data_IF_782288769889
#
_entry.id   IF_782288769889
#
_cell.length_a   1.000
_cell.length_b   1.000
_cell.length_c   1.000
_cell.angle_alpha   90.00
_cell.angle_beta   90.00
_cell.angle_gamma   90.00
#
_symmetry.space_group_name_H-M   'P 1'
#
loop_
_entity.id
_entity.type
_entity.pdbx_description
1 polymer ?
#
# COMPACT_ATOMS: atom_id res chain seq x y z
N UNK A 1 -25.52 26.84 -0.99
CA UNK A 1 -26.06 25.51 -1.61
C UNK A 1 -26.57 24.91 -0.29
N UNK A 2 -27.50 24.00 -0.76
CA UNK A 2 -28.09 23.03 -0.08
C UNK A 2 -27.03 21.60 -0.23
N UNK A 3 -26.86 21.03 0.93
CA UNK A 3 -25.77 19.98 0.86
C UNK A 3 -26.53 18.67 1.40
N UNK A 4 -26.57 17.22 0.86
CA UNK A 4 -26.88 16.00 1.50
C UNK A 4 -26.42 16.41 3.31
N UNK A 5 -28.05 15.55 3.45
CA UNK A 5 -27.18 15.29 5.02
C UNK A 5 -26.37 14.18 5.20
N UNK A 6 -26.34 13.53 6.04
CA UNK A 6 -24.99 12.50 6.64
C UNK A 6 -25.27 11.76 7.36
N UNK A 7 -25.08 10.55 7.58
CA UNK A 7 -25.07 9.26 8.48
C UNK A 7 -23.76 8.82 8.47
N UNK A 8 -23.66 7.89 9.65
CA UNK A 8 -22.46 7.18 9.98
C UNK A 8 -22.44 5.70 9.40
N UNK A 9 -22.03 5.02 8.83
CA UNK A 9 -21.86 3.38 9.00
C UNK A 9 -20.83 3.14 9.11
N UNK A 10 -20.48 1.62 10.33
CA UNK A 10 -19.56 0.73 10.33
C UNK A 10 -19.93 -0.55 9.49
N UNK A 11 -18.93 -0.52 8.30
CA UNK A 11 -18.71 -1.80 7.75
C UNK A 11 -18.18 -3.31 8.55
N UNK A 12 -18.27 -4.40 8.28
CA UNK A 12 -17.87 -5.58 9.17
C UNK A 12 -17.31 -6.08 7.88
N UNK A 13 -15.55 -6.70 8.35
CA UNK A 13 -14.87 -7.22 7.18
C UNK A 13 -14.37 -8.44 7.86
N UNK A 14 -14.18 -9.37 7.28
CA UNK A 14 -13.81 -10.49 7.76
C UNK A 14 -12.59 -10.24 8.80
N UNK A 15 -11.80 -10.87 9.69
CA UNK A 15 -11.05 -10.30 10.60
C UNK A 15 -10.30 -11.09 10.96
N UNK A 16 -10.01 -12.25 10.12
CA UNK A 16 -8.51 -13.25 10.62
C UNK A 16 -7.36 -12.60 11.19
N UNK A 17 -7.01 -12.90 12.05
CA UNK A 17 -5.50 -12.45 12.94
C UNK A 17 -4.66 -13.28 13.31
N UNK A 18 -3.40 -12.79 13.49
CA UNK A 18 -2.69 -13.71 13.63
C UNK A 18 -2.14 -12.88 14.97
N UNK A 19 -2.64 -13.68 16.67
CA UNK A 19 -2.23 -13.03 17.88
C UNK A 19 -0.86 -13.21 18.32
N UNK A 20 0.09 -14.37 18.14
CA UNK A 20 1.43 -14.48 18.57
C UNK A 20 2.11 -14.41 16.79
N UNK A 21 2.90 -12.99 16.55
CA UNK A 21 3.37 -13.03 15.66
C UNK A 21 4.95 -13.79 15.68
N UNK A 22 5.59 -13.35 16.96
CA UNK A 22 6.55 -14.15 16.69
C UNK A 22 6.86 -15.23 16.79
N UNK A 23 6.04 -16.09 17.71
CA UNK A 23 5.62 -17.71 17.50
C UNK A 23 5.40 -17.95 16.26
N UNK A 24 4.39 -17.38 15.39
CA UNK A 24 4.21 -17.82 14.05
C UNK A 24 5.51 -17.60 12.82
N UNK A 25 5.89 -16.48 12.70
CA UNK A 25 6.97 -16.23 12.03
C UNK A 25 7.89 -17.47 12.88
N UNK A 26 8.37 -17.85 13.71
CA UNK A 26 9.32 -18.85 13.94
C UNK A 26 8.47 -20.23 13.77
N UNK A 27 7.54 -21.17 13.66
CA UNK A 27 7.08 -21.58 13.20
C UNK A 27 6.93 -22.24 11.82
N UNK A 28 6.41 -20.56 11.12
CA UNK A 28 6.91 -21.08 9.71
C UNK A 28 8.34 -21.16 8.93
N UNK A 29 9.47 -20.67 9.50
CA UNK A 29 10.88 -20.63 9.21
C UNK A 29 11.13 -21.82 9.55
N UNK A 30 10.97 -22.67 10.88
CA UNK A 30 10.85 -23.52 11.00
C UNK A 30 10.61 -25.27 10.00
N UNK A 31 9.35 -25.05 10.05
CA UNK A 31 8.07 -25.66 8.95
C UNK A 31 9.08 -26.03 7.54
N UNK A 32 10.04 -25.20 7.22
CA UNK A 32 10.76 -24.89 5.94
C UNK A 32 12.00 -25.77 6.18
N UNK A 33 12.60 -26.64 7.14
CA UNK A 33 13.52 -27.23 7.68
C UNK A 33 15.12 -26.48 7.19
N UNK A 34 15.08 -25.28 7.22
CA UNK A 34 16.22 -24.34 7.11
C UNK A 34 17.59 -24.35 7.45
N UNK A 35 17.66 -25.31 9.15
CA UNK A 35 18.60 -25.39 9.77
C UNK A 35 19.70 -26.73 8.97
N UNK A 36 19.26 -27.68 8.00
CA UNK A 36 20.14 -28.13 7.12
C UNK A 36 20.46 -27.72 5.70
N UNK A 37 20.31 -26.35 5.66
CA UNK A 37 20.59 -25.30 4.70
C UNK A 37 21.60 -24.54 5.34
N UNK A 38 21.17 -23.80 6.14
CA UNK A 38 22.03 -22.75 7.10
C UNK A 38 23.14 -23.55 8.00
N UNK A 39 24.52 -22.80 7.42
CA UNK A 39 25.60 -23.38 8.47
C UNK A 39 26.14 -22.07 9.91
N UNK A 40 26.04 -22.79 10.63
CA UNK A 40 26.86 -21.44 11.75
C UNK A 40 27.74 -20.76 10.97
N UNK A 41 27.70 -19.37 11.50
CA UNK A 41 28.57 -18.16 11.00
C UNK A 41 27.80 -17.99 9.68
N UNK A 42 27.28 -18.41 8.75
CA UNK A 42 27.04 -17.85 7.60
C UNK A 42 25.87 -16.78 7.70
N UNK A 43 25.84 -15.64 6.70
CA UNK A 43 25.11 -14.56 6.44
C UNK A 43 23.66 -14.37 6.24
N UNK A 44 22.65 -13.57 6.30
CA UNK A 44 21.47 -14.24 5.78
C UNK A 44 21.16 -13.02 5.73
N UNK A 45 20.68 -12.29 4.68
CA UNK A 45 20.06 -11.16 4.16
C UNK A 45 18.92 -11.26 4.28
N UNK A 46 18.11 -10.00 4.96
CA UNK A 46 16.74 -10.28 4.93
C UNK A 46 15.97 -8.97 4.52
N UNK A 47 15.37 -9.06 3.70
CA UNK A 47 14.68 -7.83 2.77
C UNK A 47 13.60 -6.91 3.71
N UNK A 48 13.90 -5.79 3.55
CA UNK A 48 12.41 -4.80 4.26
C UNK A 48 11.77 -4.16 3.13
N UNK A 49 10.51 -3.97 2.74
CA UNK A 49 9.91 -3.37 1.68
C UNK A 49 9.85 -2.13 2.66
N UNK A 50 9.11 -0.78 1.77
CA UNK A 50 8.77 0.27 2.00
C UNK A 50 7.18 0.53 2.17
N UNK A 51 6.82 -0.24 2.69
CA UNK A 51 5.28 -0.10 2.69
C UNK A 51 5.15 -0.57 4.56
N UNK A 52 4.49 0.74 5.53
CA UNK A 52 3.79 0.45 6.31
C UNK A 52 2.88 -1.00 6.78
N UNK A 53 3.37 -1.99 7.23
CA UNK A 53 2.44 -2.90 7.69
C UNK A 53 2.44 -3.27 8.95
N UNK A 54 1.11 -3.60 9.63
CA UNK A 54 1.07 -4.32 10.92
C UNK A 54 2.00 -5.09 11.48
N UNK A 55 2.29 -4.64 12.61
CA UNK A 55 3.70 -5.18 13.33
C UNK A 55 4.82 -5.68 12.52
N UNK A 56 5.45 -4.93 10.94
CA UNK A 56 6.17 -5.12 10.76
C UNK A 56 8.13 -5.07 10.73
N UNK A 57 7.64 -4.69 12.00
CA UNK A 57 9.37 -4.45 12.76
C UNK A 57 9.58 -5.92 13.73
N UNK A 58 8.71 -5.92 14.59
CA UNK A 58 8.19 -7.47 14.91
C UNK A 58 8.58 -8.69 13.98
N UNK A 59 7.71 -8.86 12.86
CA UNK A 59 7.84 -9.84 12.41
C UNK A 59 9.18 -9.93 11.80
N UNK A 60 10.23 -8.82 11.34
CA UNK A 60 11.53 -8.91 11.03
C UNK A 60 12.45 -9.10 12.29
N UNK A 61 12.21 -8.72 13.20
CA UNK A 61 13.13 -9.09 14.58
C UNK A 61 12.71 -10.55 14.96
N UNK A 62 11.59 -11.28 14.42
CA UNK A 62 11.58 -12.42 14.49
C UNK A 62 12.10 -13.24 13.29
N UNK A 63 12.13 -12.92 12.61
CA UNK A 63 13.11 -13.07 11.37
C UNK A 63 14.65 -13.49 11.84
N UNK A 64 14.40 -12.36 12.29
CA UNK A 64 16.08 -12.34 12.65
C UNK A 64 16.86 -13.14 13.64
N UNK A 65 15.56 -13.29 15.05
CA UNK A 65 16.10 -14.38 16.06
C UNK A 65 15.98 -15.59 16.10
N UNK A 66 15.27 -16.17 14.43
CA UNK A 66 15.27 -17.17 14.33
C UNK A 66 16.56 -17.63 13.78
N UNK A 67 17.21 -16.89 12.85
CA UNK A 67 18.72 -16.87 12.40
C UNK A 67 20.04 -16.79 13.34
N UNK A 68 19.63 -15.89 14.26
CA UNK A 68 20.59 -16.16 15.51
C UNK A 68 20.50 -17.40 16.04
N UNK A 69 19.05 -17.95 16.39
CA UNK A 69 19.42 -19.24 16.38
C UNK A 69 19.72 -20.08 15.84
N UNK A 70 19.70 -19.85 14.80
CA UNK A 70 20.55 -20.82 14.07
C UNK A 70 22.54 -20.77 14.06
N UNK A 71 22.77 -20.07 15.10
CA UNK A 71 24.28 -19.43 15.11
C UNK A 71 24.81 -18.20 13.63
N UNK A 72 23.54 -17.98 12.47
CA UNK A 72 23.85 -17.48 11.80
C UNK A 72 23.69 -15.78 12.13
N UNK A 73 24.36 -15.39 10.93
CA UNK A 73 24.63 -13.42 11.11
C UNK A 73 23.88 -12.78 9.86
N UNK A 74 22.79 -12.79 10.60
CA UNK A 74 21.68 -12.07 9.89
C UNK A 74 21.80 -10.41 9.91
N UNK A 75 21.38 -9.71 8.56
CA UNK A 75 21.40 -8.59 8.60
C UNK A 75 20.29 -7.89 7.30
N UNK A 76 19.79 -6.83 7.51
CA UNK A 76 18.44 -5.90 6.73
C UNK A 76 18.84 -5.47 5.66
N UNK A 77 18.45 -5.77 5.05
CA UNK A 77 18.61 -4.51 3.41
C UNK A 77 17.20 -3.93 3.49
N UNK A 78 17.19 -2.55 2.87
CA UNK A 78 16.09 -2.39 2.66
C UNK A 78 15.93 -2.24 0.75
N UNK A 79 14.93 -3.00 0.42
CA UNK A 79 14.22 -3.59 -0.85
C UNK A 79 12.96 -2.57 -1.25
N UNK A 80 13.49 -1.62 -1.81
CA UNK A 80 12.50 -0.57 -2.03
C UNK A 80 11.97 0.19 -3.25
N UNK A 81 13.09 -0.31 -4.36
CA UNK A 81 12.92 0.28 -5.78
C UNK A 81 13.74 1.83 -5.70
N UNK A 82 12.67 2.52 -5.99
CA UNK A 82 12.91 3.99 -5.91
C UNK A 82 12.55 4.79 -4.70
N UNK A 83 11.96 4.35 -3.72
CA UNK A 83 11.73 4.69 -2.39
C UNK A 83 12.67 5.24 -2.02
N UNK A 84 12.22 6.42 -0.78
CA UNK A 84 13.00 6.96 -0.17
C UNK A 84 14.08 7.99 -0.84
N UNK A 85 13.44 8.18 -2.23
CA UNK A 85 14.32 9.52 -3.38
C UNK A 85 15.39 9.02 -3.85
N UNK A 86 15.19 7.32 -3.83
CA UNK A 86 16.33 6.33 -4.64
C UNK A 86 17.49 6.70 -4.02
N UNK A 87 17.53 7.08 -2.85
CA UNK A 87 18.46 6.82 -2.11
C UNK A 87 19.21 5.86 -1.31
N UNK A 88 20.53 5.52 -0.27
CA UNK A 88 20.30 4.92 0.56
C UNK A 88 20.00 5.57 2.07
N UNK A 89 20.40 6.72 2.21
CA UNK A 89 19.84 7.34 3.33
C UNK A 89 18.54 7.40 3.50
N UNK A 90 17.46 7.50 2.39
CA UNK A 90 16.49 8.06 2.25
C UNK A 90 15.72 6.76 2.28
N UNK A 91 16.11 5.27 2.10
CA UNK A 91 14.97 3.96 2.39
C UNK A 91 15.91 3.44 3.57
N UNK A 92 16.92 3.95 3.83
CA UNK A 92 17.31 3.42 5.77
C UNK A 92 16.05 4.42 6.81
N UNK A 93 16.13 5.66 6.35
CA UNK A 93 14.92 6.39 6.99
C UNK A 93 13.55 5.56 7.36
N UNK A 94 12.98 5.27 6.41
CA UNK A 94 11.62 4.90 5.85
C UNK A 94 11.61 3.55 7.04
N UNK A 95 12.85 2.70 6.53
CA UNK A 95 12.79 1.59 7.69
C UNK A 95 12.51 1.78 8.82
N UNK A 96 13.33 3.07 9.24
CA UNK A 96 13.56 3.00 10.63
C UNK A 96 12.31 3.72 11.51
N UNK A 97 11.45 4.62 10.50
CA UNK A 97 10.37 4.87 10.84
C UNK A 97 9.37 3.99 11.20
N UNK A 98 9.40 3.16 10.70
CA UNK A 98 8.57 1.66 10.66
C UNK A 98 8.66 0.75 12.07
N UNK A 99 10.04 1.08 13.05
CA UNK A 99 10.36 0.39 14.23
C UNK A 99 11.51 -0.36 13.70
N UNK A 100 11.81 -0.51 12.36
CA UNK A 100 13.01 -1.31 12.11
C UNK A 100 14.25 -0.87 12.16
N UNK A 101 14.61 -0.97 13.60
CA UNK A 101 15.88 -0.44 13.91
C UNK A 101 17.72 -1.47 13.65
N UNK A 102 18.46 -1.08 13.97
CA UNK A 102 19.98 -1.90 14.56
C UNK A 102 19.51 -2.51 15.64
N UNK A 103 19.05 -1.26 16.80
CA UNK A 103 19.24 -1.71 18.13
C UNK A 103 17.44 -2.83 18.40
N UNK A 104 16.41 -2.40 18.03
CA UNK A 104 15.95 -3.40 18.24
C UNK A 104 16.13 -4.44 17.34
N UNK A 105 15.91 -4.69 16.70
CA UNK A 105 16.49 -5.87 15.74
C UNK A 105 17.85 -6.50 16.37
N UNK A 106 19.00 -6.28 16.67
CA UNK A 106 19.86 -6.24 17.13
C UNK A 106 20.61 -6.49 15.91
N UNK A 107 20.88 -6.12 15.14
CA UNK A 107 21.46 -6.89 13.51
C UNK A 107 21.53 -5.61 13.06
N UNK A 108 22.52 -5.54 11.71
CA UNK A 108 22.92 -4.49 11.38
C UNK A 108 22.06 -4.05 10.13
N UNK A 109 21.55 -2.69 9.63
CA UNK A 109 20.98 -2.50 8.41
C UNK A 109 21.89 -2.11 6.74
N UNK A 110 22.06 -2.87 6.33
CA UNK A 110 23.07 -2.49 5.22
C UNK A 110 22.48 -1.96 4.05
N UNK A 111 21.94 -0.58 4.07
CA UNK A 111 21.48 0.11 3.02
C UNK A 111 22.61 0.96 1.85
N UNK A 112 22.37 0.76 0.63
CA UNK A 112 23.16 0.88 -0.65
C UNK A 112 22.11 0.69 -1.59
N UNK A 113 22.38 1.68 -2.59
CA UNK A 113 21.89 1.87 -4.13
C UNK A 113 22.84 0.84 -5.09
N UNK A 114 23.98 0.16 -4.46
CA UNK A 114 24.73 -0.65 -5.49
C UNK A 114 23.95 -2.35 -5.91
N UNK A 115 23.72 -2.18 -7.14
CA UNK A 115 23.43 -3.92 -7.69
C UNK A 115 24.40 -4.28 -8.53
N UNK A 116 24.43 -5.92 -8.11
CA UNK A 116 24.68 -6.67 -9.31
C UNK A 116 23.82 -7.10 -10.32
N UNK A 117 24.43 -6.93 -11.88
CA UNK A 117 23.81 -7.60 -13.05
C UNK A 117 23.83 -9.01 -12.88
N UNK A 118 22.82 -9.63 -12.34
CA UNK A 118 22.82 -10.99 -12.42
C UNK A 118 22.99 -12.36 -13.69
N UNK A 119 22.28 -11.76 -14.78
CA UNK A 119 22.51 -11.82 -16.03
C UNK A 119 21.12 -11.18 -17.09
N UNK A 120 20.85 -11.42 -18.34
CA UNK A 120 20.48 -10.80 -19.34
C UNK A 120 18.89 -11.41 -19.34
N UNK A 121 17.74 -11.09 -19.57
CA UNK A 121 16.36 -11.70 -19.53
C UNK A 121 16.58 -12.05 -20.67
N UNK A 122 15.69 -12.88 -21.39
CA UNK A 122 15.77 -13.47 -22.89
C UNK A 122 15.53 -12.24 -23.63
N UNK A 123 14.29 -11.29 -23.09
CA UNK A 123 13.43 -9.96 -23.73
C UNK A 123 15.02 -8.73 -23.75
N UNK A 124 15.87 -9.25 -23.39
CA UNK A 124 17.14 -8.62 -23.40
C UNK A 124 17.28 -7.25 -22.70
N UNK A 125 16.73 -7.54 -21.36
CA UNK A 125 17.26 -6.12 -20.34
C UNK A 125 17.82 -6.87 -19.43
N UNK A 126 18.71 -6.15 -18.34
CA UNK A 126 19.40 -6.13 -17.36
C UNK A 126 18.52 -6.96 -16.30
N UNK A 127 19.06 -7.84 -15.33
CA UNK A 127 18.54 -8.15 -14.33
C UNK A 127 19.77 -7.37 -13.08
N UNK A 128 19.07 -6.74 -12.19
CA UNK A 128 19.63 -5.84 -11.20
C UNK A 128 19.44 -6.89 -9.80
N UNK A 129 20.37 -6.83 -9.18
CA UNK A 129 20.22 -7.62 -7.52
C UNK A 129 20.79 -6.72 -6.67
N UNK A 130 20.49 -6.22 -5.33
CA UNK A 130 21.29 -5.54 -3.80
C UNK A 130 22.36 -6.29 -3.99
N UNK A 131 23.54 -5.56 -3.91
CA UNK A 131 24.95 -5.93 -3.91
C UNK A 131 25.15 -6.97 -2.57
N UNK A 132 24.68 -6.57 -1.65
CA UNK A 132 24.94 -6.78 -0.54
C UNK A 132 23.79 -8.21 0.00
N UNK A 133 22.90 -8.43 -0.89
CA UNK A 133 22.21 -9.90 -0.60
C UNK A 133 22.57 -10.45 -1.59
N UNK A 134 23.26 -9.91 -2.43
CA UNK A 134 24.08 -11.35 -3.95
C UNK A 134 25.00 -11.71 -3.14
N UNK A 135 26.16 -10.86 -2.59
CA UNK A 135 26.84 -10.85 -1.54
C UNK A 135 26.88 -12.32 -0.24
N UNK A 136 25.67 -12.55 0.18
CA UNK A 136 25.34 -13.27 1.44
C UNK A 136 25.43 -14.86 1.30
N UNK A 137 25.50 -15.58 2.19
CA UNK A 137 25.05 -17.02 1.38
C UNK A 137 23.80 -17.12 1.56
N UNK A 138 23.26 -16.62 1.85
CA UNK A 138 21.37 -16.79 1.76
C UNK A 138 20.61 -15.44 1.96
N UNK A 139 19.54 -15.27 1.41
CA UNK A 139 18.41 -14.46 1.14
C UNK A 139 17.43 -14.53 1.59
N UNK A 140 16.54 -14.49 2.89
CA UNK A 140 14.82 -14.47 3.30
C UNK A 140 14.58 -13.07 2.57
N UNK A 141 13.25 -13.45 1.53
CA UNK A 141 12.51 -12.40 1.04
C UNK A 141 11.39 -12.23 2.04
N UNK A 142 11.22 -11.32 2.41
CA UNK A 142 9.72 -10.57 3.18
C UNK A 142 9.10 -9.78 2.57
N UNK A 143 7.81 -10.04 2.30
CA UNK A 143 7.07 -9.06 1.87
C UNK A 143 5.00 -8.91 1.44
N UNK A 144 4.96 -8.00 1.49
CA UNK A 144 3.13 -8.17 1.83
C UNK A 144 2.89 -8.73 0.25
N UNK A 145 1.93 -9.32 0.16
CA UNK A 145 0.90 -10.26 -1.07
C UNK A 145 -0.43 -9.36 -0.51
N UNK A 146 -0.41 -8.26 -1.96
CA UNK A 146 -1.56 -7.49 -2.39
C UNK A 146 -1.45 -6.64 -3.46
N UNK A 147 -3.04 -6.76 -3.91
CA UNK A 147 -3.56 -6.59 -5.05
C UNK A 147 -2.94 -5.25 -5.58
N UNK A 148 -2.13 -4.66 -6.82
CA UNK A 148 -1.28 -3.82 -7.20
C UNK A 148 -2.28 -2.72 -7.57
N UNK A 149 -1.97 -1.91 -7.37
CA UNK A 149 -2.92 -0.81 -7.94
C UNK A 149 -2.54 -0.16 -9.30
N UNK A 150 -1.75 -0.74 -10.00
CA UNK A 150 -1.93 -0.46 -11.29
C UNK A 150 -1.95 -1.17 -12.24
N UNK A 151 -2.25 -2.53 -11.97
CA UNK A 151 -1.89 -3.72 -13.08
C UNK A 151 -3.15 -4.75 -12.40
N UNK A 152 -3.00 -6.01 -12.99
CA UNK A 152 -3.91 -6.82 -12.54
C UNK A 152 -3.65 -8.07 -13.21
N UNK A 153 -3.01 -9.51 -12.50
CA UNK A 153 -2.46 -10.41 -12.94
C UNK A 153 -2.84 -11.36 -11.86
N UNK A 154 -2.19 -12.91 -11.78
CA UNK A 154 -1.98 -14.15 -10.65
C UNK A 154 -1.63 -14.11 -9.70
N UNK A 155 -0.38 -12.64 -9.95
CA UNK A 155 0.84 -12.28 -9.09
C UNK A 155 0.73 -10.63 -9.54
N UNK A 156 0.75 -10.19 -8.23
CA UNK A 156 0.72 -8.73 -8.09
C UNK A 156 1.69 -8.02 -7.54
N UNK A 157 1.35 -7.78 -6.01
CA UNK A 157 2.51 -7.44 -5.23
C UNK A 157 2.57 -8.61 -4.32
N UNK A 158 3.98 -9.06 -3.45
CA UNK A 158 4.59 -9.88 -3.22
C UNK A 158 5.72 -10.34 -3.28
N UNK A 159 6.21 -11.38 -2.74
CA UNK A 159 7.60 -11.95 -2.43
C UNK A 159 8.61 -11.70 -4.51
N UNK A 160 7.53 -12.34 -5.11
CA UNK A 160 8.30 -12.05 -6.19
C UNK A 160 8.50 -10.64 -6.88
N UNK A 161 7.60 -9.40 -6.59
CA UNK A 161 8.08 -8.13 -6.67
C UNK A 161 8.96 -7.56 -6.10
N UNK A 162 9.31 -8.13 -4.67
CA UNK A 162 10.16 -7.76 -3.95
C UNK A 162 11.67 -8.34 -4.55
N UNK A 163 11.56 -9.46 -5.27
CA UNK A 163 13.14 -10.02 -6.05
C UNK A 163 13.24 -9.33 -7.13
N UNK A 164 11.95 -8.45 -8.15
CA UNK A 164 12.75 -7.59 -9.09
C UNK A 164 12.88 -6.53 -8.67
N UNK A 165 11.60 -5.73 -8.15
CA UNK A 165 11.78 -4.42 -8.02
C UNK A 165 12.36 -3.78 -6.45
N UNK A 166 11.94 -4.73 -5.44
CA UNK A 166 12.68 -4.01 -4.39
C UNK A 166 14.09 -4.66 -4.11
N UNK A 167 14.56 -5.42 -4.22
CA UNK A 167 15.88 -6.20 -4.33
C UNK A 167 16.75 -5.87 -5.48
N UNK A 168 16.08 -5.53 -6.72
CA UNK A 168 16.90 -4.44 -8.32
C UNK A 168 17.08 -3.14 -7.64
N UNK A 169 16.61 -2.26 -6.68
CA UNK A 169 16.60 -1.34 -6.11
C UNK A 169 16.85 -0.30 -7.48
N UNK A 170 17.30 0.92 -7.29
CA UNK A 170 16.33 2.27 -8.11
C UNK A 170 16.81 1.57 -9.61
N UNK A 171 17.98 1.07 -10.04
CA UNK A 171 18.52 0.61 -11.21
C UNK A 171 17.41 -0.20 -11.87
N UNK A 172 17.28 -1.19 -10.91
CA UNK A 172 16.53 -2.31 -11.41
C UNK A 172 14.96 -1.69 -11.75
N UNK A 173 14.41 -0.82 -11.17
CA UNK A 173 13.05 -0.92 -10.79
C UNK A 173 12.95 0.33 -12.18
N UNK A 174 13.72 0.86 -12.39
CA UNK A 174 14.03 2.02 -13.69
C UNK A 174 13.78 0.33 -15.30
N UNK A 175 14.78 -0.24 -14.97
CA UNK A 175 14.53 -1.21 -16.36
C UNK A 175 13.71 -1.53 -16.28
N UNK A 176 13.18 -2.17 -14.96
CA UNK A 176 11.68 -3.04 -15.06
C UNK A 176 10.15 -1.91 -15.15
N UNK A 177 10.32 -0.87 -14.69
CA UNK A 177 9.05 -0.04 -15.52
C UNK A 177 9.01 0.26 -16.72
N UNK A 178 10.55 0.79 -17.42
CA UNK A 178 10.81 0.22 -18.42
C UNK A 178 10.06 -0.99 -19.27
N UNK A 179 10.20 -2.01 -19.28
CA UNK A 179 10.01 -3.02 -19.74
C UNK A 179 8.78 -3.29 -19.86
N UNK A 180 7.82 -3.42 -18.61
CA UNK A 180 6.06 -3.11 -18.64
C UNK A 180 5.67 -2.49 -19.34
N UNK A 181 6.24 -1.27 -20.13
CA UNK A 181 5.43 -0.84 -21.36
C UNK A 181 5.50 -1.33 -22.74
N UNK A 182 6.66 -2.28 -23.26
CA UNK A 182 6.67 -3.08 -24.07
C UNK A 182 6.18 -4.07 -23.74
N UNK A 183 6.24 -4.96 -22.54
CA UNK A 183 5.39 -6.46 -22.07
C UNK A 183 5.09 -6.82 -20.81
N UNK A 184 4.02 -8.08 -20.65
CA UNK A 184 2.85 -7.39 -19.31
C UNK A 184 3.61 -8.08 -18.17
N UNK A 185 3.28 -7.09 -17.27
CA UNK A 185 3.75 -7.53 -15.53
C UNK A 185 3.81 -8.63 -15.48
N UNK A 186 3.04 -9.69 -15.98
CA UNK A 186 3.70 -11.05 -15.70
C UNK A 186 4.23 -11.49 -15.92
N UNK A 187 4.95 -10.82 -17.93
CA UNK A 187 5.78 -11.36 -18.34
C UNK A 187 7.13 -11.43 -17.45
N UNK A 188 7.39 -10.31 -17.35
CA UNK A 188 8.45 -9.43 -16.56
C UNK A 188 8.75 -10.33 -15.14
N UNK A 189 7.56 -10.09 -14.47
CA UNK A 189 7.71 -11.01 -12.89
C UNK A 189 8.47 -12.43 -13.24
N UNK A 190 7.48 -12.63 -13.83
CA UNK A 190 8.13 -14.55 -13.86
C UNK A 190 9.59 -14.80 -14.74
N UNK A 191 10.01 -13.87 -16.24
CA UNK A 191 11.60 -13.63 -16.41
C UNK A 191 12.08 -13.72 -15.37
N UNK A 192 12.17 -12.59 -14.47
CA UNK A 192 12.96 -12.06 -13.18
C UNK A 192 12.96 -13.03 -12.45
N UNK A 193 11.92 -13.45 -11.91
CA UNK A 193 11.90 -13.93 -10.32
C UNK A 193 12.47 -15.39 -11.24
N UNK A 194 12.73 -16.00 -11.77
CA UNK A 194 13.21 -17.40 -12.33
C UNK A 194 14.65 -17.07 -12.15
N UNK A 195 15.08 -16.13 -13.47
CA UNK A 195 16.84 -16.01 -12.75
C UNK A 195 17.08 -15.62 -11.44
N UNK A 196 16.25 -14.91 -10.54
CA UNK A 196 16.93 -14.44 -9.22
C UNK A 196 16.64 -15.51 -8.28
N UNK A 197 15.74 -16.48 -8.39
CA UNK A 197 15.78 -17.74 -7.62
C UNK A 197 16.69 -18.71 -7.70
N UNK A 198 17.16 -18.86 -9.15
CA UNK A 198 17.92 -19.56 -9.76
C UNK A 198 19.63 -18.92 -9.24
N UNK A 199 20.04 -17.76 -8.97
CA UNK A 199 21.26 -17.29 -9.12
C UNK A 199 21.40 -16.78 -7.74
N UNK A 200 20.64 -16.28 -7.11
CA UNK A 200 20.58 -14.79 -5.82
C UNK A 200 20.28 -15.51 -4.48
N UNK A 201 20.79 -16.97 -4.08
CA UNK A 201 20.69 -17.63 -2.89
C UNK A 201 19.37 -17.44 -2.30
N UNK A 202 18.60 -16.96 -3.28
CA UNK A 202 16.94 -17.75 -2.11
C UNK A 202 16.54 -18.34 -1.18
N UNK A 203 17.04 -18.14 -0.16
CA UNK A 203 16.84 -19.24 0.75
C UNK A 203 15.26 -19.65 1.23
N UNK A 204 14.25 -18.43 1.44
CA UNK A 204 12.86 -18.66 1.31
C UNK A 204 12.05 -17.57 1.35
N UNK A 205 10.79 -17.56 1.37
CA UNK A 205 10.00 -16.37 1.32
C UNK A 205 9.16 -15.77 2.40
N UNK A 206 8.99 -15.16 3.02
CA UNK A 206 8.24 -14.69 4.11
C UNK A 206 6.76 -13.80 3.38
N UNK A 207 5.94 -14.45 3.33
CA UNK A 207 4.42 -13.77 2.78
C UNK A 207 3.72 -13.04 4.08
N UNK A 208 3.28 -11.73 3.95
CA UNK A 208 2.38 -11.46 4.84
C UNK A 208 1.26 -10.48 4.05
N UNK A 209 0.02 -11.42 4.76
CA UNK A 209 -1.18 -10.72 3.59
C UNK A 209 -2.10 -9.67 5.49
N UNK A 210 -2.65 -8.83 5.13
CA UNK A 210 -3.37 -8.09 6.38
C UNK A 210 -4.87 -8.31 5.69
N UNK A 211 -5.85 -8.24 6.99
CA UNK A 211 -7.29 -7.82 6.88
C UNK A 211 -7.52 -6.28 6.46
N UNK A 212 -9.19 -6.73 6.75
CA UNK A 212 -9.71 -4.97 6.25
C UNK A 212 -9.38 -3.84 7.00
N UNK A 213 -8.82 -4.39 8.71
CA UNK A 213 -8.92 -3.83 9.59
C UNK A 213 -7.16 -3.42 9.61
N UNK A 214 -6.40 -3.33 8.50
CA UNK A 214 -5.21 -3.15 8.62
C UNK A 214 -4.20 -4.37 10.23
N UNK A 215 -4.68 -5.56 10.46
CA UNK A 215 -3.75 -6.18 11.22
C UNK A 215 -2.96 -7.42 10.20
N UNK A 216 -2.20 -7.79 10.82
CA UNK A 216 -1.91 -9.47 10.14
C UNK A 216 -2.45 -10.08 10.38
N UNK A 217 -3.00 -10.50 9.02
CA UNK A 217 -3.97 -11.67 8.79
C UNK A 217 -3.56 -12.90 8.85
N UNK A 218 -2.35 -13.33 8.45
CA UNK A 218 -1.86 -14.47 7.86
C UNK A 218 0.00 -14.08 7.92
N UNK A 219 0.95 -14.90 8.50
CA UNK A 219 1.94 -15.26 7.79
C UNK A 219 2.55 -16.41 7.22
N UNK A 220 3.07 -16.53 6.25
CA UNK A 220 3.59 -17.34 5.78
C UNK A 220 4.96 -17.47 5.15
N UNK A 221 5.72 -18.66 5.43
CA UNK A 221 6.90 -18.91 5.26
C UNK A 221 6.81 -20.11 3.59
N UNK A 222 7.17 -19.74 2.36
CA UNK A 222 7.48 -20.11 1.52
C UNK A 222 9.20 -20.73 0.82
N UNK A 223 8.78 -22.10 0.71
CA UNK A 223 10.02 -22.45 -0.16
C UNK A 223 10.46 -21.89 -0.95
N UNK A 224 11.84 -21.70 -1.68
CA UNK A 224 12.13 -20.85 -3.40
C UNK A 224 10.90 -21.45 -4.29
N UNK A 225 11.18 -22.73 -4.65
CA UNK A 225 10.72 -23.81 -5.55
C UNK A 225 8.66 -23.74 -5.42
N UNK A 226 8.09 -23.37 -3.99
CA UNK A 226 6.91 -23.08 -4.39
C UNK A 226 6.38 -21.05 -4.38
N UNK A 227 7.87 -20.18 -3.84
CA UNK A 227 7.13 -19.50 -4.10
C UNK A 227 6.13 -18.66 -5.10
N UNK A 228 5.91 -18.66 -6.32
CA UNK A 228 5.32 -18.39 -7.70
C UNK A 228 3.46 -19.29 -7.07
N UNK A 229 3.68 -20.42 -7.08
CA UNK A 229 2.22 -20.88 -6.71
C UNK A 229 1.44 -20.53 -5.60
N UNK A 230 2.86 -20.70 -4.57
CA UNK A 230 2.11 -19.91 -2.83
C UNK A 230 1.25 -17.90 -2.86
N UNK A 231 2.29 -17.65 -3.70
CA UNK A 231 1.98 -16.13 -3.89
C UNK A 231 0.15 -16.08 -4.50
N UNK A 232 -0.06 -16.71 -5.40
CA UNK A 232 -1.52 -17.00 -6.42
C UNK A 232 -2.33 -17.25 -5.49
N UNK A 233 -1.98 -18.28 -4.52
CA UNK A 233 -3.08 -19.04 -3.88
C UNK A 233 -3.17 -17.65 -2.33
N UNK A 234 -2.29 -16.63 -2.15
CA UNK A 234 -2.24 -15.66 -1.20
C UNK A 234 -2.85 -14.82 -1.15
N UNK A 235 -2.26 -13.92 -2.91
CA UNK A 235 -3.55 -12.76 -3.40
C UNK A 235 -5.04 -13.17 -3.92
N UNK A 236 -5.14 -14.41 -3.50
CA UNK A 236 -7.07 -14.91 -3.55
C UNK A 236 -7.57 -13.98 -2.19
N UNK A 237 -6.65 -14.80 -1.37
CA UNK A 237 -7.27 -14.13 0.19
C UNK A 237 -7.08 -12.74 0.45
N UNK A 238 -5.90 -12.56 0.27
CA UNK A 238 -5.04 -10.50 0.29
C UNK A 238 -6.82 -10.29 -0.53
N UNK A 239 -7.83 -10.05 -1.57
CA UNK A 239 -8.26 -9.66 -2.77
C UNK A 239 -9.57 -9.73 -1.55
N UNK A 240 -10.21 -10.93 -0.89
CA UNK A 240 -10.52 -11.15 -0.41
C UNK A 240 -10.72 -10.32 1.21
N UNK A 241 -10.22 -10.17 1.78
CA UNK A 241 -9.87 -9.32 3.12
C UNK A 241 -9.47 -7.86 2.58
N UNK A 242 -9.05 -7.44 1.92
CA UNK A 242 -8.89 -6.16 1.72
C UNK A 242 -10.22 -5.38 1.60
N UNK A 243 -10.34 -4.42 2.41
CA UNK A 243 -11.11 -3.56 2.90
C UNK A 243 -12.09 -2.58 1.50
N UNK A 244 -12.82 -2.09 1.47
CA UNK A 244 -13.91 -1.94 0.44
C UNK A 244 -14.83 -0.72 0.64
N UNK A 245 -15.04 0.18 -0.41
CA UNK A 245 -15.85 1.43 -0.31
C UNK A 245 -17.56 -0.02 -0.02
N UNK A 246 -18.35 0.70 0.41
CA UNK A 246 -19.42 -0.20 0.91
C UNK A 246 -20.59 0.13 -0.25
N UNK A 247 -20.33 1.02 -1.03
CA UNK A 247 -21.30 1.14 -2.03
C UNK A 247 -20.69 1.32 -3.42
N UNK A 248 -21.44 1.03 -4.38
CA UNK A 248 -20.63 0.85 -6.24
C UNK A 248 -21.09 1.66 -6.66
N UNK A 249 -21.73 2.79 -6.42
CA UNK A 249 -21.67 3.98 -7.47
C UNK A 249 -21.70 5.73 -6.16
N UNK A 250 -20.68 6.42 -6.61
CA UNK A 250 -20.30 7.47 -5.46
C UNK A 250 -20.39 8.82 -6.84
N UNK A 251 -20.87 9.45 -6.04
CA UNK A 251 -21.01 11.00 -7.01
C UNK A 251 -19.79 11.79 -6.54
N UNK A 252 -19.37 11.81 -5.33
CA UNK A 252 -18.08 12.23 -4.83
C UNK A 252 -17.80 11.78 -3.45
N UNK A 253 -16.49 11.16 -4.02
CA UNK A 253 -16.01 10.69 -2.44
C UNK A 253 -14.53 11.50 -1.97
N UNK A 254 -14.95 12.10 -0.55
CA UNK A 254 -14.22 13.14 0.17
C UNK A 254 -13.47 12.09 1.07
N UNK A 255 -11.29 12.31 0.58
CA UNK A 255 -10.88 11.49 1.40
C UNK A 255 -10.11 12.74 2.24
N UNK A 256 -9.83 12.00 3.79
CA UNK A 256 -9.44 13.07 4.39
C UNK A 256 -7.82 13.18 4.21
N UNK A 257 -6.93 11.74 3.76
CA UNK A 257 -5.58 11.88 3.49
C UNK A 257 -5.32 10.95 2.14
N UNK A 258 -3.82 10.90 1.40
CA UNK A 258 -3.51 10.16 0.74
C UNK A 258 -2.04 9.81 1.55
N UNK A 259 -1.41 9.11 0.94
CA UNK A 259 0.36 8.31 1.42
C UNK A 259 0.30 7.42 0.61
N UNK A 260 1.59 7.22 0.51
CA UNK A 260 2.82 6.21 0.41
C UNK A 260 2.64 4.97 1.11
N UNK A 261 2.22 5.00 2.51
CA UNK A 261 2.10 4.24 3.74
C UNK A 261 0.62 3.74 3.70
N UNK A 262 -0.07 4.03 2.93
CA UNK A 262 -1.45 4.14 2.67
C UNK A 262 -1.58 2.80 1.75
N UNK A 263 -1.20 3.25 0.56
CA UNK A 263 -1.41 2.88 -0.66
C UNK A 263 -0.24 2.86 -1.72
N UNK A 264 0.24 1.88 -3.10
CA UNK A 264 0.85 2.66 -3.81
C UNK A 264 1.34 3.41 -4.68
N UNK A 265 0.06 3.86 -4.96
CA UNK A 265 -0.28 5.28 -6.09
C UNK A 265 -1.14 6.46 -4.69
N UNK A 266 -0.55 6.13 -3.23
CA UNK A 266 -0.98 7.31 -2.52
C UNK A 266 -2.73 7.05 -2.07
N UNK A 267 -3.41 6.60 -2.85
CA UNK A 267 -4.96 5.78 -2.79
C UNK A 267 -4.69 4.64 -3.22
N UNK A 268 -5.65 3.83 -2.68
CA UNK A 268 -5.98 2.48 -3.36
C UNK A 268 -7.02 2.66 -4.31
N UNK A 269 -6.40 2.23 -5.80
CA UNK A 269 -7.26 2.46 -6.64
C UNK A 269 -8.41 0.96 -7.23
N UNK A 270 -8.09 0.26 -6.46
CA UNK A 270 -8.56 -0.97 -6.14
C UNK A 270 -10.02 -0.51 -4.99
N UNK A 271 -9.84 0.43 -4.37
CA UNK A 271 -11.11 0.54 -3.29
C UNK A 271 -11.84 2.05 -4.20
N UNK A 272 -11.22 3.01 -4.75
CA UNK A 272 -11.77 3.73 -5.41
C UNK A 272 -12.61 3.15 -6.85
N UNK A 273 -11.85 2.05 -7.14
CA UNK A 273 -12.70 1.65 -8.77
C UNK A 273 -11.67 2.44 -10.04
N UNK A 274 -10.92 3.22 -9.56
CA UNK A 274 -9.83 3.68 -10.98
C UNK A 274 -8.33 3.01 -10.73
N UNK A 275 -8.64 1.87 -11.52
CA UNK A 275 -6.96 0.73 -11.43
C UNK A 275 -6.32 1.19 -12.63
N UNK A 276 -7.18 1.58 -13.89
CA UNK A 276 -5.97 2.05 -14.56
C UNK A 276 -6.57 3.43 -16.05
N UNK A 277 -7.40 4.38 -15.52
CA UNK A 277 -8.13 4.73 -15.41
C UNK A 277 -8.02 6.41 -14.76
N UNK A 278 -7.00 7.17 -14.37
CA UNK A 278 -6.97 7.99 -13.19
C UNK A 278 -8.13 8.83 -12.70
N UNK A 279 -9.18 9.08 -13.54
CA UNK A 279 -10.29 10.13 -13.38
C UNK A 279 -12.07 9.38 -13.76
N UNK A 280 -11.43 7.97 -14.52
CA UNK A 280 -12.75 7.06 -14.61
C UNK A 280 -12.42 5.43 -14.24
N UNK A 281 -13.53 5.17 -13.26
CA UNK A 281 -13.44 3.72 -13.30
C UNK A 281 -13.89 3.06 -14.88
N UNK A 282 -13.25 2.23 -15.59
CA UNK A 282 -13.54 0.91 -16.75
C UNK A 282 -14.68 0.63 -16.65
N UNK A 283 -15.11 0.04 -17.66
CA UNK A 283 -16.88 -0.43 -17.43
C UNK A 283 -16.66 -1.52 -16.89
N UNK A 284 -15.39 -2.49 -16.01
CA UNK A 284 -15.50 -3.68 -15.48
C UNK A 284 -15.13 -3.64 -13.94
N UNK A 285 -14.45 -2.35 -14.33
CA UNK A 285 -14.83 -1.83 -12.59
C UNK A 285 -15.28 -1.11 -11.49
N UNK A 286 -15.23 -1.54 -10.63
CA UNK A 286 -16.18 -0.95 -9.47
C UNK A 286 -15.28 -0.51 -8.26
N UNK A 287 -16.02 0.53 -7.55
CA UNK A 287 -16.94 1.12 -7.55
C UNK A 287 -16.49 1.92 -8.61
N UNK A 288 -17.73 2.86 -8.87
CA UNK A 288 -17.62 4.07 -9.94
C UNK A 288 -17.88 5.50 -8.83
N UNK A 289 -16.37 5.61 -9.00
CA UNK A 289 -16.02 6.99 -8.27
C UNK A 289 -15.98 8.01 -9.13
N UNK A 290 -17.41 8.80 -9.16
CA UNK A 290 -17.19 9.94 -10.66
C UNK A 290 -16.45 11.38 -10.23
N UNK A 291 -16.12 11.86 -8.89
CA UNK A 291 -15.13 12.83 -8.36
C UNK A 291 -14.45 12.40 -7.43
N UNK A 292 -13.11 12.82 -6.95
CA UNK A 292 -12.88 12.30 -5.74
C UNK A 292 -12.06 14.07 -5.65
N UNK A 293 -11.99 14.21 -3.79
CA UNK A 293 -11.40 14.93 -3.16
C UNK A 293 -10.51 14.78 -2.27
N UNK A 294 -9.04 15.25 -2.30
CA UNK A 294 -8.58 15.08 -1.69
C UNK A 294 -7.97 16.24 -0.65
N UNK A 295 -8.51 16.31 1.10
CA UNK A 295 -8.18 16.95 1.44
C UNK A 295 -6.55 16.93 2.52
N UNK A 296 -6.01 15.98 2.23
CA UNK A 296 -4.41 16.46 2.97
C UNK A 296 -3.49 15.01 2.49
N UNK A 297 -2.24 14.98 3.16
CA UNK A 297 -1.68 13.81 2.89
C UNK A 297 -1.03 13.46 4.68
N UNK A 298 -0.95 12.20 4.16
CA UNK A 298 -0.38 12.04 5.75
C UNK A 298 1.16 12.38 6.18
N UNK A 299 1.53 12.21 7.42
CA UNK A 299 2.62 12.58 7.98
C UNK A 299 3.93 11.95 7.46
N UNK A 300 3.46 10.13 7.50
CA UNK A 300 4.28 9.07 7.13
C UNK A 300 4.78 9.13 5.93
N UNK A 301 3.97 9.85 4.64
CA UNK A 301 4.37 10.40 3.44
C UNK A 301 5.53 11.04 2.98
N UNK A 302 5.86 11.88 3.92
CA UNK A 302 7.11 12.83 3.95
C UNK A 302 6.94 13.50 2.74
N UNK A 303 5.61 14.01 2.55
CA UNK A 303 5.43 14.92 1.32
C UNK A 303 5.14 14.58 -0.06
N UNK A 304 5.92 13.51 0.07
CA UNK A 304 5.45 12.68 -0.98
C UNK A 304 4.18 12.37 -1.37
N UNK A 305 3.12 13.34 -2.49
CA UNK A 305 2.15 12.91 -2.60
C UNK A 305 1.28 12.21 -4.09
N UNK A 306 2.08 11.28 -4.63
CA UNK A 306 2.53 10.20 -5.52
C UNK A 306 0.63 9.88 -5.57
N UNK A 307 -0.20 10.12 -6.49
CA UNK A 307 -1.59 10.13 -6.19
C UNK A 307 -2.57 11.09 -6.02
N UNK A 308 -1.92 12.74 -6.22
CA UNK A 308 -3.28 13.38 -5.92
C UNK A 308 -3.24 13.53 -7.07
N UNK A 309 -2.50 14.03 -8.49
CA UNK A 309 -3.06 13.74 -9.46
C UNK A 309 -4.17 12.87 -10.31
N UNK A 310 -4.88 11.97 -9.13
CA UNK A 310 -5.55 11.19 -9.48
C UNK A 310 -7.33 11.79 -8.80
N UNK A 311 -7.34 12.65 -7.97
CA UNK A 311 -8.27 13.37 -7.51
C UNK A 311 -8.37 14.61 -8.58
N UNK A 312 -10.13 14.58 -8.44
CA UNK A 312 -10.35 16.03 -9.69
C UNK A 312 -10.02 17.46 -8.92
N UNK A 313 -10.03 17.37 -7.27
CA UNK A 313 -10.50 18.30 -6.71
C UNK A 313 -9.22 17.79 -5.40
N UNK A 314 -9.00 18.97 -4.16
CA UNK A 314 -7.95 18.84 -2.85
C UNK A 314 -8.24 19.99 -2.92
N UNK A 315 -7.20 20.67 -1.19
CA UNK A 315 -7.25 21.75 -0.34
C UNK A 315 -6.01 22.10 -1.02
N UNK A 316 -5.66 23.71 -1.06
CA UNK A 316 -4.49 24.10 -1.14
C UNK A 316 -3.89 23.81 -0.19
N UNK A 317 -4.10 23.35 1.20
CA UNK A 317 -3.40 22.67 2.06
C UNK A 317 -2.70 21.52 1.66
N UNK A 318 -3.28 20.43 0.83
CA UNK A 318 -2.33 19.53 0.47
C UNK A 318 -1.66 19.69 -0.39
N UNK A 319 -1.92 20.87 -1.82
CA UNK A 319 -0.24 20.91 -2.34
C UNK A 319 0.47 21.57 -1.43
N UNK A 320 0.49 21.99 -0.78
CA UNK A 320 1.62 22.55 0.31
C UNK A 320 2.04 21.90 0.94
N UNK A 321 1.58 20.84 1.84
CA UNK A 321 2.77 19.61 2.01
C UNK A 321 3.47 18.93 1.06
N UNK A 322 3.30 18.90 -0.47
CA UNK A 322 3.90 17.99 -0.92
C UNK A 322 5.07 18.31 -0.85
N UNK A 323 6.56 17.43 -1.10
CA UNK A 323 7.67 17.19 -1.22
C UNK A 323 7.64 17.25 -3.08
N UNK A 324 8.14 18.00 -4.12
CA UNK A 324 7.45 17.95 -5.59
C UNK A 324 8.61 17.28 -5.99
N UNK A 325 10.04 17.50 -5.25
CA UNK A 325 11.41 16.25 -6.27
C UNK A 325 10.70 14.91 -5.23
N UNK A 326 10.34 14.35 -4.67
CA UNK A 326 10.23 13.24 -3.95
C UNK A 326 9.16 12.40 -4.62
N UNK A 327 7.72 13.07 -5.25
CA UNK A 327 6.93 13.40 -5.82
C UNK A 327 7.09 13.06 -7.35
N UNK A 328 7.56 13.82 -7.96
CA UNK A 328 8.07 13.38 -9.23
C UNK A 328 9.18 12.59 -9.43
N UNK A 329 10.48 12.22 -8.84
CA UNK A 329 11.02 10.84 -8.66
C UNK A 329 10.21 9.53 -8.90
N UNK A 330 9.46 9.60 -7.61
CA UNK A 330 8.50 8.05 -8.08
C UNK A 330 7.76 8.11 -9.06
N UNK A 331 6.80 9.29 -8.85
CA UNK A 331 6.07 9.15 -10.52
C UNK A 331 6.57 8.99 -12.03
N UNK A 332 7.26 9.17 -12.09
CA UNK A 332 8.54 9.47 -13.43
C UNK A 332 9.27 8.31 -13.14
N UNK A 333 9.74 7.55 -12.37
CA UNK A 333 10.12 5.99 -12.20
C UNK A 333 9.59 5.03 -12.52
N UNK A 334 8.30 5.42 -11.51
CA UNK A 334 7.40 3.93 -11.92
C UNK A 334 6.11 4.15 -13.64
N UNK A 335 6.18 5.47 -14.37
CA UNK A 335 5.77 5.61 -15.73
C UNK A 335 4.43 6.23 -14.79
N UNK A 336 3.84 7.00 -14.47
CA UNK A 336 2.80 7.20 -13.55
C UNK A 336 3.10 8.61 -13.83
N UNK A 337 2.73 9.18 -14.70
CA UNK A 337 3.30 10.83 -14.40
C UNK A 337 2.27 11.63 -14.42
N UNK A 338 0.52 11.16 -14.39
CA UNK A 338 -0.32 12.01 -14.27
C UNK A 338 -1.03 11.76 -12.71
N UNK A 339 -0.32 10.79 -11.81
CA UNK A 339 -0.45 10.95 -10.61
C UNK A 339 0.37 11.81 -9.84
N UNK A 340 1.21 12.88 -10.28
CA UNK A 340 1.90 13.93 -9.93
C UNK A 340 1.50 14.86 -10.56
N UNK A 341 0.34 15.29 -11.12
CA UNK A 341 -0.81 16.47 -11.56
C UNK A 341 -1.34 16.98 -10.47
N UNK A 342 -1.31 18.24 -10.37
CA UNK A 342 -2.00 18.97 -9.87
C UNK A 342 -3.55 19.49 -10.14
N UNK A 343 -4.39 18.83 -9.20
CA UNK A 343 -5.80 19.10 -9.12
C UNK A 343 -5.98 20.45 -9.15
N UNK A 344 -7.45 20.83 -9.38
CA UNK A 344 -8.19 21.71 -8.84
C UNK A 344 -7.89 22.37 -7.50
N UNK A 345 -7.43 23.36 -6.86
CA UNK A 345 -7.63 23.72 -5.23
C UNK A 345 -8.23 24.51 -4.81
N UNK A 346 -8.71 24.53 -3.71
CA UNK A 346 -9.46 25.81 -3.17
C UNK A 346 -9.14 25.61 -1.74
N UNK A 347 -9.37 27.02 -0.85
CA UNK A 347 -8.90 26.86 0.51
C UNK A 347 -9.67 26.32 1.54
N UNK A 348 -10.94 26.24 1.01
CA UNK A 348 -12.09 25.36 1.88
C UNK A 348 -12.74 24.18 1.79
N UNK A 349 -12.94 23.33 2.65
CA UNK A 349 -13.79 22.56 2.18
C UNK A 349 -15.11 22.86 1.85
N UNK A 350 -15.98 23.62 1.64
CA UNK A 350 -17.20 24.14 1.44
C UNK A 350 -17.10 24.63 -0.20
N UNK A 351 -15.66 25.48 -0.19
CA UNK A 351 -15.72 26.09 -2.20
C UNK A 351 -15.33 24.59 -2.65
N UNK A 352 -14.85 23.41 -2.49
CA UNK A 352 -14.54 22.18 -3.21
C UNK A 352 -15.93 21.99 -3.01
N UNK A 353 -16.54 21.41 -2.07
CA UNK A 353 -17.88 20.85 -2.36
C UNK A 353 -18.93 21.91 -3.25
N UNK A 354 -18.78 23.45 -3.28
CA UNK A 354 -19.73 23.92 -3.92
C UNK A 354 -19.21 23.70 -5.36
N UNK A 355 -17.74 23.48 -5.71
CA UNK A 355 -17.31 23.67 -6.82
C UNK A 355 -17.76 22.39 -7.72
N UNK A 356 -17.68 21.61 -6.53
CA UNK A 356 -17.49 19.49 -7.33
C UNK A 356 -18.83 19.34 -7.54
N UNK A 357 -19.89 19.45 -6.87
CA UNK A 357 -21.39 18.98 -6.87
C UNK A 357 -22.34 19.29 -8.35
N UNK A 358 -21.89 20.57 -8.76
CA UNK A 358 -22.49 20.66 -10.09
C UNK A 358 -22.09 19.86 -11.03
N UNK A 359 -20.60 19.53 -11.03
CA UNK A 359 -20.26 18.72 -11.72
C UNK A 359 -20.44 17.26 -12.03
N UNK A 360 -21.52 16.66 -10.75
CA UNK A 360 -21.71 15.55 -10.78
C UNK A 360 -22.68 14.97 -11.74
N UNK A 361 -23.30 15.63 -12.48
CA UNK A 361 -24.42 15.63 -13.55
C UNK A 361 -25.79 15.89 -13.20
N UNK A 362 -27.09 15.90 -13.57
CA UNK A 362 -28.38 16.64 -13.38
C UNK A 362 -28.81 16.06 -11.90
N UNK A 363 -27.99 15.21 -11.08
CA UNK A 363 -28.25 15.25 -9.32
C UNK A 363 -28.29 16.20 -8.79
N UNK A 364 -29.63 17.06 -8.43
CA UNK A 364 -29.36 18.14 -7.15
C UNK A 364 -28.46 17.69 -6.08
N UNK A 365 -27.94 18.67 -5.75
CA UNK A 365 -26.88 18.43 -4.72
C UNK A 365 -27.39 18.26 -3.48
N UNK A 366 -28.51 18.27 -2.95
CA UNK A 366 -28.90 17.67 -1.36
C UNK A 366 -29.42 15.97 -1.75
N UNK A 367 -29.27 15.55 -2.70
CA UNK A 367 -29.56 13.63 -2.98
C UNK A 367 -28.10 13.04 -3.56
N UNK A 368 -27.29 14.24 -3.77
CA UNK A 368 -25.67 13.67 -4.11
C UNK A 368 -25.08 12.20 -3.35
N UNK A 369 -24.96 11.44 -4.05
CA UNK A 369 -23.97 10.16 -3.10
C UNK A 369 -22.75 10.28 -2.85
N UNK A 370 -22.89 11.12 -1.69
CA UNK A 370 -21.14 11.78 -1.12
C UNK A 370 -20.97 10.03 -0.13
N UNK A 371 -19.63 10.08 -0.14
CA UNK A 371 -19.14 8.89 0.91
C UNK A 371 -17.64 10.39 1.19
N UNK A 372 -17.86 10.17 2.41
CA UNK A 372 -16.15 10.26 3.55
C UNK A 372 -15.72 9.46 3.84
N UNK A 373 -14.56 9.43 3.43
CA UNK A 373 -13.37 8.96 4.01
C UNK A 373 -12.32 9.11 5.02
N UNK A 374 -11.50 8.62 6.11
CA UNK A 374 -10.14 8.36 6.55
C UNK A 374 -9.11 8.24 5.41
N UNK A 375 -9.01 7.46 4.75
CA UNK A 375 -8.24 7.37 3.70
C UNK A 375 -8.55 5.79 2.85
N UNK A 376 -7.98 5.26 1.89
CA UNK A 376 -8.58 3.68 1.23
C UNK A 376 -8.18 2.82 2.21
N UNK A 377 -7.24 3.12 3.34
CA UNK A 377 -6.74 1.73 4.04
C UNK A 377 -7.57 1.75 5.37
N UNK A 378 -7.94 2.21 5.95
CA UNK A 378 -9.15 2.66 7.03
C UNK A 378 -10.69 2.94 6.38
N UNK A 379 -11.40 1.68 6.52
CA UNK A 379 -13.22 1.92 5.78
C UNK A 379 -13.75 1.09 6.49
N UNK A 380 -13.36 1.10 7.94
CA UNK A 380 -14.09 0.39 8.62
C UNK A 380 -15.62 1.01 8.95
N UNK A 381 -15.33 2.79 8.98
CA UNK A 381 -15.85 3.55 9.34
C UNK A 381 -16.41 4.55 8.14
N UNK A 382 -17.32 4.41 7.63
CA UNK A 382 -17.38 5.71 7.21
C UNK A 382 -18.58 6.43 6.90
N UNK A 383 -18.69 8.04 6.54
CA UNK A 383 -19.93 8.74 6.41
C UNK A 383 -20.29 8.76 4.95
N UNK A 384 -21.79 8.86 4.81
CA UNK A 384 -22.68 8.66 3.91
C UNK A 384 -23.77 9.45 3.61
N UNK A 385 -23.63 9.97 3.08
CA UNK A 385 -25.14 10.77 2.11
C UNK A 385 -26.22 10.02 2.54
N UNK A 386 -27.54 10.97 2.67
CA UNK A 386 -28.81 10.20 3.01
C UNK A 386 -29.16 9.69 1.83
N UNK A 387 -28.65 9.50 0.67
CA UNK A 387 -28.97 9.00 -0.42
C UNK A 387 -28.58 7.56 -0.35
N UNK A 388 -27.65 7.06 0.65
CA UNK A 388 -27.35 5.71 1.18
C UNK A 388 -28.33 4.76 1.94
N UNK A 389 -29.41 5.77 2.54
CA UNK A 389 -29.95 5.34 4.08
C UNK A 389 -30.77 4.23 4.10
N UNK A 390 -31.27 4.12 2.79
CA UNK A 390 -32.19 3.01 2.56
C UNK A 390 -31.55 1.38 1.96
N UNK A 391 -30.40 1.71 1.69
CA UNK A 391 -29.71 0.69 0.77
C UNK A 391 -28.68 -0.16 2.21
N UNK A 392 -28.32 1.00 2.99
CA UNK A 392 -27.57 0.23 4.27
C UNK A 392 -28.73 -0.17 5.76
N UNK A 393 -29.56 0.20 5.09
CA UNK A 393 -30.61 -0.65 6.22
C UNK A 393 -31.08 -2.07 5.78
N UNK A 394 -30.45 -2.61 4.96
CA UNK A 394 -31.13 -3.73 3.91
C UNK A 394 -29.87 -4.42 4.02
N UNK A 395 -28.74 -4.46 4.48
CA UNK A 395 -27.32 -4.54 4.41
C UNK A 395 -27.09 -5.13 5.91
N UNK A 396 -26.67 -6.29 6.18
CA UNK A 396 -26.41 -7.30 7.03
C UNK A 396 -25.17 -6.71 7.68
N UNK A 397 -24.47 -6.75 6.52
CA UNK A 397 -22.84 -6.54 6.62
C UNK A 397 -22.50 -4.67 6.85
N UNK A 398 -23.19 -4.24 7.31
CA UNK A 398 -23.40 -2.39 7.41
C UNK A 398 -24.16 -2.25 9.24
N UNK A 399 -23.61 -1.28 9.86
CA UNK A 399 -24.34 -1.28 11.45
C UNK A 399 -24.27 0.62 10.79
N UNK A 400 -25.68 0.88 11.20
CA UNK A 400 -25.97 2.48 11.38
C UNK A 400 -25.28 3.31 12.71
N UNK A 401 -24.32 4.08 12.55
CA UNK A 401 -23.91 4.35 13.97
C UNK A 401 -24.22 5.80 14.10
N UNK A 402 -25.42 6.76 13.44
CA UNK A 402 -25.74 7.83 13.65
C UNK A 402 -27.12 7.95 12.77
N UNK A 403 -28.11 9.19 13.30
CA UNK A 403 -29.04 9.27 12.61
C UNK A 403 -29.05 10.50 11.00
N UNK A 404 -29.44 10.93 10.28
CA UNK A 404 -29.10 12.15 9.55
C UNK A 404 -28.63 13.45 10.44
N UNK A 405 -27.80 13.23 9.69
CA UNK A 405 -27.11 15.35 9.85
C UNK A 405 -26.95 16.15 9.42
N UNK A 406 -26.67 17.83 9.02
CA UNK A 406 -25.76 18.38 8.07
C UNK A 406 -24.47 17.80 8.36
N UNK A 407 -23.67 18.21 7.31
CA UNK A 407 -22.37 18.36 6.97
C UNK A 407 -21.86 19.12 8.27
N UNK A 408 -20.72 18.96 8.93
CA UNK A 408 -20.25 19.54 10.25
C UNK A 408 -19.16 20.89 9.79
N UNK A 409 -19.84 21.58 8.90
CA UNK A 409 -18.33 22.62 8.69
C UNK A 409 -18.64 23.72 10.39
N UNK A 410 -17.68 23.81 9.94
CA UNK A 410 -17.00 25.09 11.20
C UNK A 410 -17.61 26.56 10.17
N UNK A 411 -16.79 27.46 11.50
CA UNK A 411 -16.85 29.15 10.64
C UNK A 411 -16.16 29.28 9.98
N UNK A 412 -15.23 28.49 9.08
CA UNK A 412 -14.12 29.23 8.12
C UNK A 412 -14.86 27.88 7.26
N UNK A 413 -15.60 27.35 7.07
CA UNK A 413 -16.09 26.55 6.10
C UNK A 413 -15.14 24.98 5.75
N UNK A 414 -14.71 24.37 6.87
CA UNK A 414 -13.76 23.34 7.01
C UNK A 414 -15.02 22.34 7.42
N UNK A 415 -14.50 21.28 6.84
CA UNK A 415 -14.79 19.74 7.85
C UNK A 415 -13.92 19.27 8.78
N UNK A 416 -14.23 18.79 10.07
CA UNK A 416 -13.41 18.14 10.70
C UNK A 416 -12.10 18.01 10.30
N UNK A 417 -11.09 17.99 11.36
CA UNK A 417 -9.86 17.39 10.14
C UNK A 417 -9.48 15.63 9.75
N UNK A 418 -10.98 15.04 10.82
CA UNK A 418 -10.72 13.93 9.77
C UNK A 418 -12.29 13.27 10.37
N UNK A 419 -12.85 12.41 9.84
CA UNK A 419 -13.48 11.58 10.03
C UNK A 419 -13.98 11.11 11.21
N UNK A 420 -12.93 10.77 12.05
CA UNK A 420 -12.62 9.77 12.62
C UNK A 420 -12.56 11.12 14.56
N UNK A 421 -12.42 12.27 13.59
CA UNK A 421 -12.39 13.22 15.27
C UNK A 421 -13.95 13.61 15.66
N UNK A 422 -14.87 13.09 15.01
CA UNK A 422 -16.41 13.20 14.77
C UNK A 422 -16.55 12.00 16.25
N UNK A 423 -15.46 11.14 16.05
CA UNK A 423 -15.65 10.40 17.44
C UNK A 423 -15.36 10.95 19.28
N UNK A 424 -14.93 12.30 18.87
CA UNK A 424 -14.38 12.73 20.03
C UNK A 424 -15.14 13.59 20.24
N UNK A 425 -15.94 14.15 19.48
CA UNK A 425 -17.17 15.13 20.06
C UNK A 425 -18.21 14.31 20.47
N UNK A 426 -18.59 13.36 20.79
CA UNK A 426 -19.30 12.85 21.19
C UNK A 426 -19.45 11.70 22.80
N UNK A 427 -17.98 12.21 23.27
CA UNK A 427 -17.46 11.74 24.76
C UNK A 427 -17.01 13.30 25.53
N UNK A 428 -17.76 14.27 24.73
CA UNK A 428 -17.41 15.46 25.90
C UNK A 428 -19.04 15.65 25.34
N UNK A 429 -20.10 15.52 24.88
CA UNK A 429 -21.84 15.96 25.24
C UNK A 429 -22.66 14.99 26.21
#
# INVERSE_FOLDING_TARGET
MEYPQIFRVRQLFERPRVDDIPGTVQAELRRLGLQRRVKPGQTVAISAGSRGIANIHVIIKAAVDYFKGLDARPFIVPAMGSHGGGTAEGQRKIVESYGITEEYCGCPIRSSMETVVVCQTAEGFPVHFDRHAFEADHVLVCGRVKPHTDFKGEIESGLMKMMLIGLGKHQGALVYHAAIQDYSFDQIVRSVARQVLARCKILAGLAIIENGYDETALIAGVPPEEIEAREKELLVLARRWMPRLPFQRVDVLLIDEIGKNISGAGMDTNVVGRKYDDHKAREDEWPKVRRIVVRGLTEATHGNASGIGMAEFCTTRAIQQTDLHATRVNCITSGHISACMLPVNFDTDREILDAALPTIGLTPAPQAKLLWIHNTLDLAEVECSAAYLNEARERSDLEILTGLRPLPFDAQGNLPLSVHALRALRAAS
#
